data_IF_108830832857
#
_entry.id   IF_108830832857
#
_cell.length_a   1.000
_cell.length_b   1.000
_cell.length_c   1.000
_cell.angle_alpha   90.00
_cell.angle_beta   90.00
_cell.angle_gamma   90.00
#
_symmetry.space_group_name_H-M   'P 1'
#
loop_
_entity.id
_entity.type
_entity.pdbx_description
1 polymer ?
#
# COMPACT_ATOMS: atom_id res chain seq x y z
N UNK A 1 -14.01 -16.52 -2.77
CA UNK A 1 -13.64 -15.35 -2.03
C UNK A 1 -12.35 -14.95 -2.82
N UNK A 2 -11.95 -13.10 -3.28
CA UNK A 2 -10.67 -13.68 -3.78
C UNK A 2 -9.91 -12.93 -2.79
N UNK A 3 -8.67 -13.79 -2.35
CA UNK A 3 -7.87 -13.52 -1.38
C UNK A 3 -7.40 -12.15 -1.74
N UNK A 4 -6.83 -10.88 -0.90
CA UNK A 4 -6.35 -10.15 -0.92
C UNK A 4 -5.06 -9.90 -0.04
N UNK A 5 -4.26 -8.99 -0.68
CA UNK A 5 -3.06 -8.95 0.29
C UNK A 5 -2.92 -7.47 0.35
N UNK A 6 -2.48 -6.81 1.64
CA UNK A 6 -2.66 -5.45 2.25
C UNK A 6 -1.69 -5.23 2.26
N UNK A 7 -0.39 -4.47 2.08
CA UNK A 7 1.12 -3.92 2.34
C UNK A 7 0.79 -2.29 2.69
N UNK A 8 1.28 -2.23 3.87
CA UNK A 8 1.42 -0.94 4.66
C UNK A 8 2.69 -0.51 4.39
N UNK A 9 3.24 0.24 3.92
CA UNK A 9 4.76 0.84 3.80
C UNK A 9 4.99 2.16 4.97
N UNK A 10 5.99 1.99 5.45
CA UNK A 10 6.82 3.03 5.89
C UNK A 10 8.05 2.71 5.72
N UNK A 11 8.70 4.34 5.34
CA UNK A 11 10.06 4.56 5.39
C UNK A 11 10.63 4.42 6.63
N UNK A 12 11.49 3.55 6.43
CA UNK A 12 12.52 3.70 8.33
C UNK A 12 13.95 4.49 8.27
N UNK A 13 14.29 4.82 6.99
CA UNK A 13 15.27 5.57 7.19
C UNK A 13 15.32 7.02 6.80
N UNK A 14 15.42 8.03 8.05
CA UNK A 14 14.82 9.33 8.16
C UNK A 14 16.27 9.75 6.50
N UNK A 15 17.23 9.44 6.83
CA UNK A 15 18.52 9.87 6.33
C UNK A 15 18.44 9.36 4.11
N UNK A 16 17.04 8.92 4.22
CA UNK A 16 16.61 8.48 2.46
C UNK A 16 16.60 9.90 1.66
N UNK A 17 17.61 9.56 1.05
CA UNK A 17 18.54 10.52 0.29
C UNK A 17 17.00 10.75 -1.06
N UNK A 18 16.55 12.03 -1.07
CA UNK A 18 15.54 12.31 -1.99
C UNK A 18 15.56 11.69 -3.51
N UNK A 19 16.61 10.87 -4.16
CA UNK A 19 17.06 10.46 -5.10
C UNK A 19 16.45 8.87 -4.93
N UNK A 20 16.60 8.09 -4.16
CA UNK A 20 16.16 7.02 -3.90
C UNK A 20 14.55 6.96 -3.35
N UNK A 21 13.98 7.66 -2.74
CA UNK A 21 12.53 7.96 -2.51
C UNK A 21 11.47 8.15 -4.51
N UNK A 22 12.49 9.43 -4.58
CA UNK A 22 12.05 9.17 -6.12
C UNK A 22 12.39 8.19 -7.08
N UNK A 23 13.49 7.57 -7.05
CA UNK A 23 13.53 6.09 -7.75
C UNK A 23 12.74 5.04 -7.28
N UNK A 24 12.28 4.75 -6.33
CA UNK A 24 11.21 3.69 -5.51
C UNK A 24 9.41 4.33 -6.10
N UNK A 25 9.72 5.30 -5.93
CA UNK A 25 8.14 5.46 -6.69
C UNK A 25 7.66 5.44 -8.27
N UNK A 26 9.29 5.76 -8.50
CA UNK A 26 9.36 6.01 -10.01
C UNK A 26 9.15 4.55 -10.36
N UNK A 27 10.16 3.55 -10.15
CA UNK A 27 9.75 2.23 -10.27
C UNK A 27 8.83 1.18 -9.99
N UNK A 28 8.46 1.95 -8.84
CA UNK A 28 7.18 1.34 -8.71
C UNK A 28 6.15 1.60 -9.09
N UNK A 29 5.42 2.83 -9.90
CA UNK A 29 4.48 3.19 -11.21
C UNK A 29 5.03 2.15 -12.47
N UNK A 30 6.44 1.92 -12.80
CA UNK A 30 6.37 0.96 -13.93
C UNK A 30 6.24 -0.27 -13.62
N UNK A 31 6.53 -0.71 -12.48
CA UNK A 31 6.32 -2.40 -12.41
C UNK A 31 5.57 -2.65 -12.53
N UNK A 32 5.11 -4.42 -12.01
CA UNK A 32 3.82 -4.81 -12.11
C UNK A 32 3.14 -4.61 -10.90
N UNK A 33 4.13 -4.63 -9.52
CA UNK A 33 3.48 -4.02 -8.45
C UNK A 33 2.25 -2.49 -8.53
N UNK A 34 2.85 -1.78 -9.40
CA UNK A 34 2.21 -0.56 -9.32
C UNK A 34 1.69 -0.60 -10.37
N UNK A 35 1.26 -1.32 -11.54
CA UNK A 35 0.23 -1.56 -12.38
C UNK A 35 -1.34 -2.41 -11.64
N UNK A 36 -0.83 -3.59 -11.16
CA UNK A 36 -1.79 -4.50 -10.26
C UNK A 36 -2.22 -4.12 -9.31
N UNK A 37 -1.62 -3.12 -8.15
CA UNK A 37 -1.87 -2.68 -6.92
C UNK A 37 -2.73 -1.25 -7.46
N UNK A 38 -3.80 -1.41 -5.87
CA UNK A 38 -4.32 -0.01 -5.84
C UNK A 38 -4.09 0.31 -4.56
N UNK A 39 -3.82 2.05 -4.84
CA UNK A 39 -3.10 2.52 -3.79
C UNK A 39 -4.29 3.10 -2.82
N UNK A 40 -3.89 3.52 -1.67
CA UNK A 40 -4.82 3.82 -0.59
C UNK A 40 -3.94 5.00 0.46
N UNK A 41 -3.97 5.79 0.58
CA UNK A 41 -3.01 6.57 1.55
C UNK A 41 -1.23 6.08 1.10
N UNK A 42 -0.90 4.81 2.26
CA UNK A 42 0.23 4.32 2.09
C UNK A 42 0.60 2.86 2.06
N UNK A 43 -0.87 2.32 1.92
CA UNK A 43 -1.20 1.41 1.69
C UNK A 43 -1.42 0.79 0.62
N UNK A 44 -1.31 -0.82 0.05
CA UNK A 44 -1.29 -0.93 -1.70
C UNK A 44 -2.07 -2.61 -1.70
N UNK A 45 -3.03 -2.54 -1.85
CA UNK A 45 -4.19 -4.09 -1.97
C UNK A 45 -3.69 -4.45 -3.78
N UNK A 46 -3.62 -6.09 -3.56
CA UNK A 46 -3.13 -6.85 -4.71
C UNK A 46 -3.88 -8.18 -4.50
N UNK A 47 -4.12 -9.02 -5.57
CA UNK A 47 -5.14 -10.24 -5.20
C UNK A 47 -3.78 -11.49 -5.24
N UNK A 48 -4.14 -12.58 -4.72
CA UNK A 48 -3.23 -13.23 -4.66
C UNK A 48 -2.14 -14.18 -5.54
N UNK A 49 -2.53 -14.22 -7.08
CA UNK A 49 -1.48 -14.20 -8.16
C UNK A 49 -0.73 -13.22 -8.19
N UNK A 50 -0.77 -11.89 -7.73
CA UNK A 50 0.69 -11.02 -7.71
C UNK A 50 1.19 -11.06 -6.33
N UNK A 51 0.67 -11.36 -5.55
CA UNK A 51 1.70 -11.23 -3.94
C UNK A 51 3.21 -11.50 -4.52
N UNK A 52 3.61 -12.23 -4.87
CA UNK A 52 5.41 -12.97 -5.21
C UNK A 52 5.92 -11.95 -5.73
N UNK A 53 5.12 -11.42 -7.04
CA UNK A 53 5.83 -10.51 -7.92
C UNK A 53 5.71 -8.74 -6.95
N UNK A 54 5.15 -8.56 -6.30
CA UNK A 54 4.76 -7.57 -5.02
C UNK A 54 6.11 -7.50 -3.93
N UNK A 55 5.55 -8.97 -3.47
CA UNK A 55 7.19 -9.29 -2.60
C UNK A 55 8.69 -9.21 -2.80
N UNK A 56 8.90 -9.43 -4.14
CA UNK A 56 9.57 -9.12 -5.07
C UNK A 56 10.11 -7.58 -5.20
N UNK A 57 9.31 -7.30 -5.48
CA UNK A 57 9.49 -5.64 -5.82
C UNK A 57 9.71 -5.27 -4.71
N UNK A 58 9.22 -5.25 -3.10
CA UNK A 58 9.83 -4.60 -2.17
C UNK A 58 11.09 -5.29 -1.35
N UNK A 59 11.36 -6.24 -1.42
CA UNK A 59 12.54 -6.94 -1.34
C UNK A 59 14.12 -6.43 -1.84
N UNK A 60 13.87 -5.69 -2.90
CA UNK A 60 14.60 -4.91 -4.02
C UNK A 60 15.16 -3.90 -2.61
N UNK A 61 13.79 -3.15 -2.07
CA UNK A 61 13.92 -1.67 -1.09
C UNK A 61 13.77 -2.00 0.58
N UNK A 62 14.17 -3.50 0.75
CA UNK A 62 13.87 -3.77 2.06
C UNK A 62 15.08 -2.87 3.52
N UNK A 63 16.21 -2.74 2.92
CA UNK A 63 16.84 -1.88 3.49
C UNK A 63 16.68 0.06 4.36
N UNK A 64 15.81 0.10 3.25
CA UNK A 64 14.79 1.64 2.84
C UNK A 64 13.24 1.41 3.49
N UNK A 65 12.00 0.49 3.51
CA UNK A 65 11.45 0.52 3.52
C UNK A 65 10.68 -0.82 4.03
N UNK A 66 10.17 -0.41 5.45
CA UNK A 66 9.37 -1.29 6.39
C UNK A 66 8.15 -1.51 5.58
N UNK A 67 8.27 -2.94 5.82
CA UNK A 67 6.53 -3.42 4.77
C UNK A 67 5.88 -4.48 5.46
N UNK A 68 4.88 -3.80 6.19
CA UNK A 68 4.02 -4.45 6.89
C UNK A 68 2.75 -5.59 6.07
N UNK A 69 2.72 -6.69 5.31
CA UNK A 69 2.05 -7.54 4.53
C UNK A 69 1.10 -7.85 5.75
N UNK A 70 -0.29 -8.09 5.23
CA UNK A 70 -1.36 -8.52 5.96
C UNK A 70 -2.42 -9.69 4.69
N UNK A 71 -2.85 -10.22 5.23
CA UNK A 71 -3.34 -11.63 4.49
C UNK A 71 -5.29 -10.99 4.98
N UNK A 72 -5.87 -11.10 3.65
CA UNK A 72 -7.30 -10.75 3.95
C UNK A 72 -8.18 -11.47 2.97
N UNK A 73 -9.21 -11.94 3.66
CA UNK A 73 -10.01 -12.78 3.33
C UNK A 73 -11.50 -12.33 2.58
N UNK A 74 -11.71 -11.07 2.56
CA UNK A 74 -12.99 -10.71 2.41
C UNK A 74 -12.86 -8.94 2.32
N UNK A 75 -13.10 -8.18 1.13
CA UNK A 75 -12.90 -6.62 1.07
C UNK A 75 -13.90 -6.36 1.59
N UNK A 76 -15.09 -6.79 2.43
CA UNK A 76 -16.01 -6.03 3.00
C UNK A 76 -15.06 -5.25 4.39
N UNK A 77 -14.08 -6.03 4.85
CA UNK A 77 -13.27 -5.34 6.14
C UNK A 77 -12.88 -3.90 6.07
N UNK A 78 -12.41 -3.49 4.42
CA UNK A 78 -11.89 -2.34 3.51
C UNK A 78 -13.01 -1.11 3.47
N UNK A 79 -14.35 -1.35 2.85
CA UNK A 79 -15.57 -0.75 2.61
C UNK A 79 -15.60 0.15 3.42
N UNK A 80 -15.98 -0.61 4.86
CA UNK A 80 -16.50 -0.31 6.10
C UNK A 80 -15.68 1.02 6.41
N UNK A 81 -14.20 1.20 6.70
CA UNK A 81 -13.44 1.97 7.34
C UNK A 81 -12.94 2.88 5.95
N UNK A 82 -13.45 3.03 5.16
CA UNK A 82 -12.84 3.92 3.59
C UNK A 82 -14.17 4.71 3.41
N UNK A 83 -15.49 4.45 3.36
CA UNK A 83 -16.39 4.93 2.89
C UNK A 83 -17.45 5.76 3.71
N UNK A 84 -17.09 6.07 5.22
CA UNK A 84 -17.50 6.58 5.65
C UNK A 84 -17.00 8.29 5.78
N UNK A 85 -18.00 8.93 5.05
CA UNK A 85 -17.96 10.31 5.37
C UNK A 85 -17.71 10.50 6.90
N UNK A 86 -16.80 11.64 7.17
CA UNK A 86 -17.01 12.02 8.62
C UNK A 86 -18.23 12.89 8.78
N UNK A 87 -19.15 12.30 9.69
CA UNK A 87 -20.32 13.25 10.13
C UNK A 87 -19.73 13.49 11.10
N UNK A 88 -18.55 14.94 10.91
CA UNK A 88 -18.49 15.72 11.63
C UNK A 88 -18.16 17.00 10.72
N UNK A 89 -19.13 17.71 10.48
CA UNK A 89 -18.92 19.56 10.46
C UNK A 89 -20.44 19.94 10.40
N UNK A 90 -21.07 19.68 11.10
CA UNK A 90 -21.61 21.02 11.72
C UNK A 90 -23.28 20.89 13.00
N UNK A 91 -22.37 20.56 14.31
CA UNK A 91 -22.88 21.50 15.50
C UNK A 91 -23.35 22.88 15.27
N UNK A 92 -24.06 23.80 15.63
CA UNK A 92 -24.69 24.70 15.47
C UNK A 92 -24.47 26.43 14.92
N UNK A 93 -24.77 26.98 14.45
CA UNK A 93 -25.94 28.09 15.24
C UNK A 93 -27.30 28.05 14.85
#
# INVERSE_FOLDING_TARGET
MDILYLYSIKIGNKQAKNTVKRRFYYNFKNSIAGKTTKVFRSSFYTNEKNEKEIDNFFNEYIDWVEVFKTRINSFEFIQHRIIQPSDNNKITK
#
